data_IF_009889828272
#
_entry.id   IF_009889828272
#
_cell.length_a   1.000
_cell.length_b   1.000
_cell.length_c   1.000
_cell.angle_alpha   90.00
_cell.angle_beta   90.00
_cell.angle_gamma   90.00
#
_symmetry.space_group_name_H-M   'P 1'
#
loop_
_entity.id
_entity.type
_entity.pdbx_description
1 polymer ?
#
# COMPACT_ATOMS: atom_id res chain seq x y z
N UNK A 1 -19.84 25.42 -25.34
CA UNK A 1 -19.77 23.86 -24.90
C UNK A 1 -18.36 23.89 -23.97
N UNK A 2 -18.26 24.43 -22.51
CA UNK A 2 -17.03 24.03 -22.40
C UNK A 2 -16.75 22.53 -21.74
N UNK A 3 -15.42 22.10 -22.31
CA UNK A 3 -14.90 21.11 -22.36
C UNK A 3 -14.46 21.14 -21.22
N UNK A 4 -15.00 20.13 -19.85
CA UNK A 4 -14.53 19.56 -18.51
C UNK A 4 -13.12 18.86 -18.75
N UNK A 5 -11.91 19.83 -18.72
CA UNK A 5 -10.64 19.06 -18.92
C UNK A 5 -10.80 17.85 -17.74
N UNK A 6 -10.15 16.59 -17.97
CA UNK A 6 -10.47 15.23 -17.29
C UNK A 6 -9.74 16.10 -15.66
N UNK A 7 -10.39 15.83 -14.67
CA UNK A 7 -10.84 16.26 -13.25
C UNK A 7 -9.44 15.30 -12.90
N UNK A 8 -8.22 16.02 -12.98
CA UNK A 8 -7.46 14.60 -12.12
C UNK A 8 -7.59 14.01 -11.29
N UNK A 9 -7.91 12.59 -10.60
CA UNK A 9 -8.48 12.13 -9.66
C UNK A 9 -7.49 11.62 -8.76
N UNK A 10 -7.57 12.06 -7.61
CA UNK A 10 -6.62 11.34 -6.43
C UNK A 10 -6.77 10.14 -5.76
N UNK A 11 -5.67 9.29 -5.93
CA UNK A 11 -5.72 7.63 -5.10
C UNK A 11 -5.22 7.75 -4.25
N UNK A 12 -5.37 6.61 -3.27
CA UNK A 12 -5.27 6.17 -2.03
C UNK A 12 -5.44 4.19 -2.40
N UNK A 13 -4.04 3.85 -2.58
CA UNK A 13 -3.88 2.56 -2.60
C UNK A 13 -4.44 2.32 -0.80
N UNK A 14 -5.09 1.22 -0.73
CA UNK A 14 -5.40 0.18 0.17
C UNK A 14 -4.97 -1.16 0.16
N UNK A 15 -3.51 -1.45 0.76
CA UNK A 15 -2.27 -2.43 0.90
C UNK A 15 -2.99 -3.71 2.30
N UNK A 16 -3.39 -4.23 1.74
CA UNK A 16 -3.99 -5.24 3.01
C UNK A 16 -3.18 -6.65 3.35
N UNK A 17 -2.61 -6.75 4.03
CA UNK A 17 -1.96 -8.38 4.62
C UNK A 17 -2.80 -9.11 5.03
N UNK A 18 -2.80 -10.50 4.46
CA UNK A 18 -4.06 -11.49 4.77
C UNK A 18 -4.67 -11.15 5.74
N UNK A 19 -6.20 -11.13 5.31
CA UNK A 19 -6.97 -10.85 6.95
C UNK A 19 -7.45 -9.44 7.46
N UNK A 20 -6.59 -8.61 6.91
CA UNK A 20 -6.83 -7.26 7.18
C UNK A 20 -7.67 -6.66 6.72
N UNK A 21 -9.21 -7.18 6.58
CA UNK A 21 -9.99 -6.61 5.85
C UNK A 21 -10.28 -4.93 4.67
N UNK A 22 -9.04 -5.18 4.07
CA UNK A 22 -9.19 -4.20 3.05
C UNK A 22 -10.14 -3.99 2.45
N UNK A 23 -10.53 -4.54 1.87
CA UNK A 23 -11.81 -4.13 0.86
C UNK A 23 -12.91 -4.25 2.09
N UNK A 24 -13.08 -3.99 3.27
CA UNK A 24 -14.47 -3.45 4.22
C UNK A 24 -13.88 -2.22 4.07
N UNK A 25 -12.60 -2.14 4.37
CA UNK A 25 -12.03 -0.59 4.44
C UNK A 25 -11.88 0.17 3.68
N UNK A 26 -11.88 -0.21 2.33
CA UNK A 26 -12.35 0.63 1.41
C UNK A 26 -13.50 1.16 1.07
N UNK A 27 -14.34 0.11 1.17
CA UNK A 27 -15.71 1.09 1.28
C UNK A 27 -15.88 1.57 1.95
N UNK A 28 -15.54 1.56 3.35
CA UNK A 28 -16.20 2.57 4.39
C UNK A 28 -15.42 3.58 3.98
N UNK A 29 -14.04 3.42 3.54
CA UNK A 29 -13.37 4.81 2.73
C UNK A 29 -14.09 5.65 1.80
N UNK A 30 -14.45 5.05 1.19
CA UNK A 30 -15.43 5.66 0.07
C UNK A 30 -16.70 6.01 0.35
N UNK A 31 -17.41 5.36 1.39
CA UNK A 31 -18.77 6.30 1.89
C UNK A 31 -18.49 7.76 2.02
N UNK A 32 -18.84 8.62 1.39
CA UNK A 32 -18.87 10.10 1.34
C UNK A 32 -17.33 10.94 0.92
N UNK A 33 -16.71 10.68 -0.11
CA UNK A 33 -15.38 10.93 -0.32
C UNK A 33 -15.87 11.58 -1.88
N UNK A 34 -15.94 12.38 -2.48
CA UNK A 34 -15.74 12.68 -4.09
C UNK A 34 -14.83 13.34 -4.32
N UNK A 35 -13.64 14.05 -3.62
CA UNK A 35 -12.39 14.30 -4.51
C UNK A 35 -11.20 13.27 -4.24
N UNK A 36 -11.49 12.34 -3.95
CA UNK A 36 -10.53 10.97 -3.12
C UNK A 36 -10.93 9.47 -3.72
N UNK A 37 -10.11 8.74 -4.46
CA UNK A 37 -10.61 7.85 -4.33
C UNK A 37 -9.88 6.42 -3.87
N UNK A 38 -10.32 5.75 -3.02
CA UNK A 38 -9.90 4.37 -2.75
C UNK A 38 -9.49 3.45 -3.60
N UNK A 39 -8.43 2.16 -3.42
CA UNK A 39 -8.19 1.68 -4.27
C UNK A 39 -8.11 0.14 -3.11
N UNK A 40 -8.91 -0.30 -2.97
CA UNK A 40 -8.21 -1.68 -2.43
C UNK A 40 -7.41 -2.48 -3.70
N UNK A 41 -6.05 -2.84 -3.29
CA UNK A 41 -5.35 -3.87 -4.25
C UNK A 41 -5.71 -5.13 -3.76
N UNK A 42 -5.09 -6.21 -4.51
CA UNK A 42 -5.44 -7.36 -4.11
C UNK A 42 -4.22 -7.95 -3.10
N UNK A 43 -4.81 -8.76 -2.10
CA UNK A 43 -4.06 -8.88 -1.09
C UNK A 43 -2.32 -9.35 -1.34
N UNK A 44 -1.06 -8.66 -0.55
CA UNK A 44 -0.41 -8.83 -1.10
C UNK A 44 0.24 -10.00 0.39
N UNK A 45 0.67 -10.99 -0.33
CA UNK A 45 1.06 -12.12 0.66
C UNK A 45 2.82 -12.28 -0.14
N UNK A 46 3.67 -11.43 -0.17
CA UNK A 46 5.41 -11.54 -0.65
C UNK A 46 6.08 -12.77 -0.19
N UNK A 47 5.82 -13.00 1.10
CA UNK A 47 6.27 -13.55 1.97
C UNK A 47 6.01 -15.20 1.58
N UNK A 48 5.53 -15.43 0.98
CA UNK A 48 5.03 -16.98 0.63
C UNK A 48 5.90 -17.62 -0.53
N UNK A 49 5.34 -18.61 -0.90
CA UNK A 49 5.81 -18.99 -2.29
C UNK A 49 5.99 -18.69 -3.41
N UNK A 50 7.07 -18.76 -3.92
CA UNK A 50 7.41 -17.79 -5.47
C UNK A 50 5.87 -17.54 -6.50
N UNK A 51 5.74 -18.57 -6.63
CA UNK A 51 4.56 -18.38 -7.40
C UNK A 51 3.24 -17.60 -6.57
N UNK A 52 2.85 -17.82 -5.75
CA UNK A 52 1.64 -16.76 -5.12
C UNK A 52 2.59 -15.41 -4.52
N UNK A 53 4.10 -14.90 -4.63
CA UNK A 53 4.38 -13.75 -4.12
C UNK A 53 4.20 -13.30 -5.84
N UNK A 54 5.27 -13.81 -7.12
CA UNK A 54 4.75 -13.27 -7.95
C UNK A 54 3.26 -13.04 -8.63
N UNK A 55 2.23 -14.09 -8.85
CA UNK A 55 1.05 -13.48 -8.57
C UNK A 55 0.51 -12.41 -7.95
N UNK A 56 0.50 -12.17 -6.43
CA UNK A 56 0.59 -10.82 -5.84
C UNK A 56 1.31 -9.65 -6.83
N UNK A 57 2.61 -9.64 -7.28
CA UNK A 57 3.39 -8.41 -7.69
C UNK A 57 2.30 -8.34 -9.48
N UNK A 58 1.90 -9.43 -10.34
CA UNK A 58 1.18 -9.14 -11.47
C UNK A 58 -0.15 -8.10 -10.42
N UNK A 59 -0.49 -8.81 -9.62
CA UNK A 59 -1.93 -8.19 -9.77
C UNK A 59 -2.01 -6.87 -9.29
N UNK A 60 -1.09 -6.41 -8.63
CA UNK A 60 -0.11 -5.16 -8.09
C UNK A 60 -0.35 -4.19 -9.48
N UNK A 61 0.65 -4.53 -10.24
CA UNK A 61 1.01 -3.94 -11.45
C UNK A 61 -0.30 -3.68 -12.28
N UNK A 62 -0.78 -4.84 -12.64
CA UNK A 62 -2.39 -4.68 -12.78
C UNK A 62 -3.18 -3.43 -12.50
N UNK A 63 -3.48 -3.63 -11.94
CA UNK A 63 -3.97 -2.46 -10.44
C UNK A 63 -3.60 -1.28 -11.06
N UNK A 64 -2.27 -1.02 -10.55
CA UNK A 64 -1.50 0.38 -10.30
C UNK A 64 -1.61 0.82 -12.34
N UNK A 65 -1.49 -0.24 -13.22
CA UNK A 65 -1.42 0.62 -14.55
C UNK A 65 -2.70 0.64 -15.41
N UNK A 66 -3.76 0.20 -14.89
CA UNK A 66 -4.99 0.61 -14.59
C UNK A 66 -5.55 1.71 -14.22
N UNK A 67 -5.26 2.21 -12.75
CA UNK A 67 -5.37 3.42 -12.22
C UNK A 67 -4.24 4.68 -12.73
N UNK A 68 -3.16 4.36 -13.12
CA UNK A 68 -1.95 5.19 -13.77
C UNK A 68 -2.27 5.79 -15.11
N UNK A 69 -3.17 4.41 -16.09
CA UNK A 69 -3.33 5.22 -17.50
C UNK A 69 -4.13 6.41 -17.63
N UNK A 70 -5.71 6.68 -16.40
CA UNK A 70 -6.32 7.45 -16.00
C UNK A 70 -5.85 8.73 -15.81
N UNK A 71 -4.80 8.91 -16.27
CA UNK A 71 -3.74 10.54 -15.64
C UNK A 71 -4.08 10.64 -14.51
N UNK A 72 -4.00 9.87 -13.72
CA UNK A 72 -4.15 10.38 -12.23
C UNK A 72 -2.82 9.95 -11.25
N UNK A 73 -3.13 10.47 -10.26
CA UNK A 73 -2.20 10.79 -9.00
C UNK A 73 -2.33 9.61 -8.16
N UNK A 74 -1.48 8.87 -7.66
CA UNK A 74 -1.41 7.88 -6.40
C UNK A 74 -0.80 9.26 -5.87
N UNK A 75 -1.38 9.15 -4.43
CA UNK A 75 -1.36 10.52 -3.34
C UNK A 75 -0.72 9.48 -2.01
N UNK A 76 -1.42 8.66 -1.79
CA UNK A 76 -0.90 7.73 -0.47
C UNK A 76 -1.13 6.31 -0.64
N UNK A 77 -0.72 5.71 0.55
CA UNK A 77 -0.57 4.54 0.66
C UNK A 77 -1.03 3.96 2.00
N UNK A 78 -1.94 3.25 2.00
CA UNK A 78 -2.69 3.24 3.29
C UNK A 78 -2.20 1.51 3.41
N UNK A 79 -1.64 1.00 4.14
CA UNK A 79 -1.34 -0.41 4.83
C UNK A 79 -1.98 -0.84 5.84
N UNK A 80 -2.99 -1.47 5.83
CA UNK A 80 -4.14 -2.36 6.75
C UNK A 80 -3.47 -3.64 7.64
N UNK A 81 -3.67 -3.66 8.47
CA UNK A 81 -3.33 -4.87 9.43
C UNK A 81 -4.17 -4.99 10.52
N UNK A 82 -4.49 -6.59 10.71
CA UNK A 82 -5.81 -6.75 11.71
C UNK A 82 -5.52 -6.56 12.90
N UNK A 83 -6.17 -6.09 13.97
CA UNK A 83 -5.74 -6.07 15.43
C UNK A 83 -5.62 -6.97 16.17
N UNK A 84 -4.21 -7.83 16.49
CA UNK A 84 -3.88 -9.31 17.29
C UNK A 84 -2.29 -8.82 17.69
N UNK A 85 -1.43 -10.01 18.19
CA UNK A 85 -0.54 -9.84 19.58
C UNK A 85 0.45 -8.69 18.36
N UNK A 86 0.97 -7.84 19.21
CA UNK A 86 1.66 -6.38 18.34
C UNK A 86 2.98 -7.04 17.59
N UNK A 87 3.94 -8.41 18.29
CA UNK A 87 4.51 -9.06 17.59
C UNK A 87 4.49 -9.23 16.12
N UNK A 88 2.84 -10.01 15.83
CA UNK A 88 2.12 -10.62 14.53
C UNK A 88 2.27 -9.39 13.47
N UNK A 89 1.29 -8.29 14.10
CA UNK A 89 1.12 -6.99 13.49
C UNK A 89 2.17 -6.29 13.04
N UNK A 90 3.16 -6.35 13.29
CA UNK A 90 5.11 -5.73 13.27
C UNK A 90 5.49 -6.44 11.88
N UNK A 91 5.64 -7.42 12.35
CA UNK A 91 5.80 -8.69 11.30
C UNK A 91 5.50 -8.50 9.80
N UNK A 92 3.65 -8.97 10.17
CA UNK A 92 3.22 -8.49 8.96
C UNK A 92 3.01 -6.86 8.41
N UNK A 93 3.50 -5.79 8.89
CA UNK A 93 3.57 -4.75 8.46
C UNK A 93 4.66 -4.47 7.57
N UNK A 94 5.68 -5.09 8.49
CA UNK A 94 6.97 -5.34 7.92
C UNK A 94 7.25 -6.38 6.14
N UNK A 95 6.71 -7.29 6.67
CA UNK A 95 6.57 -7.81 4.82
C UNK A 95 6.29 -7.03 3.58
N UNK A 96 5.37 -6.38 4.09
CA UNK A 96 4.97 -4.92 3.10
C UNK A 96 5.34 -3.82 2.93
N UNK A 97 5.51 -3.28 4.25
CA UNK A 97 6.47 -1.92 3.91
C UNK A 97 7.84 -1.88 3.74
N UNK A 98 8.49 -2.78 3.52
CA UNK A 98 9.92 -3.17 3.08
C UNK A 98 9.71 -2.80 1.51
N UNK A 99 9.01 -3.24 1.01
CA UNK A 99 8.72 -2.72 -0.55
C UNK A 99 8.33 -1.67 -1.00
N UNK A 100 7.78 -0.89 -0.17
CA UNK A 100 7.96 0.18 0.09
C UNK A 100 8.40 1.45 0.69
N UNK A 101 9.66 1.34 0.96
CA UNK A 101 10.54 1.85 1.67
C UNK A 101 10.95 3.29 0.72
N UNK A 102 10.97 3.57 -0.37
CA UNK A 102 11.49 4.46 -0.53
C UNK A 102 10.10 5.27 -0.16
N UNK A 103 8.62 5.16 -0.61
CA UNK A 103 7.79 6.12 -0.76
C UNK A 103 6.97 6.22 0.61
N UNK A 104 8.06 5.44 2.14
CA UNK A 104 7.36 5.17 3.16
C UNK A 104 6.96 6.79 3.60
N UNK A 105 6.87 7.83 3.23
CA UNK A 105 6.52 9.17 3.24
C UNK A 105 5.28 9.28 3.20
N UNK A 106 4.74 8.46 2.15
CA UNK A 106 3.55 8.20 1.53
C UNK A 106 2.11 7.44 2.69
N UNK A 107 2.76 6.93 3.34
CA UNK A 107 2.54 5.13 3.88
C UNK A 107 1.26 5.78 5.14
N UNK A 108 0.36 5.32 5.29
CA UNK A 108 0.02 5.43 6.63
C UNK A 108 -0.63 3.95 7.00
N UNK A 109 -0.48 3.79 8.24
CA UNK A 109 -1.07 2.57 8.93
C UNK A 109 -2.51 3.29 9.40
N UNK A 110 -3.48 1.56 8.92
CA UNK A 110 -4.69 1.37 9.52
C UNK A 110 -4.39 -0.02 10.70
N UNK A 111 -5.18 0.01 11.50
CA UNK A 111 -5.20 -1.27 12.59
C UNK A 111 -6.85 -1.56 12.42
N UNK A 112 -6.89 -2.62 11.71
CA UNK A 112 -8.72 -2.90 11.51
C UNK A 112 -8.98 -3.56 13.01
N UNK A 113 -10.13 -4.01 12.49
CA UNK A 113 -10.68 -4.91 13.58
C UNK A 113 -10.56 -4.59 15.57
N UNK A 114 -10.27 -2.79 15.39
CA UNK A 114 -9.91 -2.49 16.88
C UNK A 114 -10.83 -2.81 17.63
N UNK A 115 -12.23 -3.19 17.52
CA UNK A 115 -13.02 -3.12 18.90
C UNK A 115 -12.93 -4.52 19.53
N UNK A 116 -12.30 -5.33 18.91
CA UNK A 116 -11.29 -6.91 19.88
C UNK A 116 -10.56 -5.99 21.20
N UNK A 117 -10.17 -5.10 20.74
CA UNK A 117 -8.92 -4.08 22.26
C UNK A 117 -10.20 -4.03 23.36
N UNK A 118 -9.93 -5.06 24.93
CA UNK A 118 -10.57 -4.99 26.15
C UNK A 118 -9.72 -3.60 26.71
N UNK A 119 -8.95 -3.04 26.15
CA UNK A 119 -8.50 -1.52 26.85
C UNK A 119 -8.12 -0.73 25.59
N UNK A 120 -9.04 -0.19 24.90
CA UNK A 120 -8.83 0.71 23.87
C UNK A 120 -7.98 1.87 23.83
N UNK A 121 -8.28 2.31 24.80
CA UNK A 121 -7.30 3.79 25.56
C UNK A 121 -5.60 3.60 25.14
N UNK A 122 -5.31 2.51 25.77
CA UNK A 122 -4.20 2.39 26.35
C UNK A 122 -3.01 1.59 25.21
N UNK A 123 -4.14 0.50 24.28
CA UNK A 123 -3.83 -0.16 23.04
C UNK A 123 -3.37 0.92 22.34
N UNK A 124 -4.26 1.30 21.92
CA UNK A 124 -4.05 2.80 20.75
C UNK A 124 -2.45 3.63 21.21
N UNK A 125 -2.70 3.96 22.58
CA UNK A 125 -0.85 4.56 22.37
C UNK A 125 -0.08 3.49 22.37
N UNK A 126 -0.13 2.54 22.94
CA UNK A 126 1.07 1.55 23.12
C UNK A 126 1.09 1.24 21.59
N UNK A 127 0.51 1.23 20.72
CA UNK A 127 0.38 0.62 19.32
C UNK A 127 1.41 2.06 18.47
N UNK A 128 0.37 3.04 18.69
CA UNK A 128 1.34 4.11 17.87
C UNK A 128 2.87 4.67 18.81
N UNK A 129 2.77 4.19 19.99
CA UNK A 129 4.50 3.79 20.25
C UNK A 129 4.88 2.47 19.78
N UNK A 130 4.74 1.46 19.45
CA UNK A 130 5.40 0.22 18.99
C UNK A 130 5.33 0.46 17.58
N UNK A 131 4.72 1.16 16.60
CA UNK A 131 4.62 1.38 15.34
C UNK A 131 5.29 2.32 14.89
N UNK A 132 5.22 3.47 15.37
CA UNK A 132 5.69 4.47 14.59
C UNK A 132 7.44 4.25 13.77
N UNK A 133 8.24 3.82 14.47
CA UNK A 133 9.57 3.34 13.87
C UNK A 133 9.77 3.01 12.52
N UNK A 134 7.95 2.53 11.81
CA UNK A 134 7.81 2.38 10.31
C UNK A 134 7.51 3.34 10.35
N UNK A 135 7.04 4.39 10.36
CA UNK A 135 6.56 5.49 9.56
C UNK A 135 7.59 7.11 10.42
N UNK A 136 9.17 6.99 9.92
CA UNK A 136 9.77 7.73 10.33
C UNK A 136 9.42 8.59 11.81
N UNK A 137 8.98 7.64 12.43
CA UNK A 137 8.93 7.63 13.78
C UNK A 137 7.52 9.40 14.17
N UNK A 138 6.78 8.88 12.81
CA UNK A 138 5.17 10.03 13.01
C UNK A 138 4.07 8.71 13.27
N UNK A 139 3.56 8.95 14.70
CA UNK A 139 2.47 8.89 15.12
C UNK A 139 1.13 9.18 14.80
N UNK A 140 1.22 10.26 14.06
CA UNK A 140 -0.46 11.07 13.43
C UNK A 140 -0.58 10.28 12.40
N UNK A 141 0.54 9.50 11.43
CA UNK A 141 -0.15 8.32 10.25
C UNK A 141 -0.52 6.74 11.18
N UNK A 142 -1.04 6.88 12.31
CA UNK A 142 -1.81 5.40 12.62
C UNK A 142 -2.97 5.54 12.97
N UNK A 143 -3.57 5.06 12.30
CA UNK A 143 -4.96 5.03 13.00
C UNK A 143 -5.80 3.60 13.07
N UNK A 144 -7.13 3.81 13.69
CA UNK A 144 -7.29 2.45 14.20
C UNK A 144 -8.43 2.46 13.74
N UNK A 145 -9.43 1.29 13.02
CA UNK A 145 -11.22 1.39 12.76
C UNK A 145 -11.36 0.04 13.91
N UNK A 146 -12.77 0.31 14.29
CA UNK A 146 -14.03 -0.57 15.17
C UNK A 146 -15.00 -0.53 14.07
N UNK A 147 -15.74 -1.32 14.45
CA UNK A 147 -17.13 -2.12 14.48
C UNK A 147 -17.03 -1.92 12.52
N UNK A 148 -16.94 -2.99 12.31
CA UNK A 148 -17.00 -3.18 10.82
C UNK A 148 -15.66 -2.57 10.31
N UNK A 149 -14.73 -1.80 10.52
CA UNK A 149 -13.81 -1.19 9.97
C UNK A 149 -14.18 0.12 9.72
N UNK A 150 -15.10 1.14 10.53
CA UNK A 150 -15.22 2.45 10.58
C UNK A 150 -14.23 3.13 11.59
N UNK A 151 -13.93 3.80 10.73
CA UNK A 151 -12.57 4.69 11.16
C UNK A 151 -12.90 5.72 12.35
N UNK A 152 -12.14 5.44 13.44
CA UNK A 152 -12.19 6.37 14.53
C UNK A 152 -12.56 7.95 14.52
N UNK A 153 -11.43 8.15 13.53
CA UNK A 153 -10.96 9.70 13.29
C UNK A 153 -10.69 10.15 12.10
N UNK A 154 -11.67 9.33 10.79
CA UNK A 154 -12.02 9.87 9.86
C UNK A 154 -11.63 10.74 9.06
N UNK A 155 -12.00 11.85 9.40
CA UNK A 155 -11.98 13.40 9.40
C UNK A 155 -10.12 13.77 9.73
N UNK A 156 -9.86 13.35 10.52
CA UNK A 156 -8.17 12.97 10.46
C UNK A 156 -7.56 12.44 10.14
N UNK A 157 -8.01 11.37 9.38
CA UNK A 157 -7.29 10.81 8.45
C UNK A 157 -7.27 11.48 7.10
N UNK A 158 -8.51 12.26 6.32
CA UNK A 158 -8.71 12.48 5.64
C UNK A 158 -7.31 13.88 5.54
N UNK A 159 -7.36 14.12 6.19
CA UNK A 159 -6.28 15.54 6.75
C UNK A 159 -5.13 15.11 6.65
N UNK A 160 -4.43 13.87 7.24
CA UNK A 160 -3.42 13.41 6.96
C UNK A 160 -3.08 13.17 5.63
N UNK A 161 -4.23 12.26 4.79
CA UNK A 161 -3.79 11.85 3.38
C UNK A 161 -3.49 13.25 2.68
N UNK A 162 -3.70 14.26 3.12
CA UNK A 162 -3.98 15.82 2.28
C UNK A 162 -2.99 16.26 2.27
N UNK A 163 -2.39 16.20 3.94
CA UNK A 163 -0.87 16.71 3.94
C UNK A 163 0.06 15.68 3.62
N UNK A 164 0.28 14.66 3.87
CA UNK A 164 1.04 13.47 2.88
C UNK A 164 1.32 13.75 1.30
N UNK A 165 0.05 14.28 0.73
CA UNK A 165 0.19 14.55 -1.25
C UNK A 165 0.86 15.68 -0.65
N UNK A 166 0.26 17.07 0.10
CA UNK A 166 0.80 18.37 -0.14
C UNK A 166 2.60 18.40 -0.08
N UNK A 167 3.11 17.11 1.04
CA UNK A 167 4.30 17.21 1.31
C UNK A 167 5.67 16.14 0.69
N UNK A 168 4.54 15.89 -0.10
CA UNK A 168 5.62 14.41 -1.06
C UNK A 168 6.37 14.86 -1.79
N UNK A 169 8.07 14.10 -1.52
CA UNK A 169 8.51 14.76 -2.01
C UNK A 169 9.07 14.20 -3.46
N UNK A 170 8.32 13.10 -4.10
CA UNK A 170 8.77 12.41 -5.27
C UNK A 170 6.93 11.91 -5.80
N UNK A 171 6.79 11.58 -6.98
CA UNK A 171 5.48 10.96 -7.43
C UNK A 171 5.90 9.46 -7.50
N UNK A 172 4.78 8.83 -6.96
CA UNK A 172 4.66 7.46 -6.70
C UNK A 172 4.67 6.79 -7.89
N UNK A 173 5.75 5.43 -8.33
CA UNK A 173 5.98 5.12 -9.81
C UNK A 173 6.86 3.75 -9.41
N UNK A 174 6.20 2.43 -10.09
CA UNK A 174 7.14 1.63 -9.97
C UNK A 174 8.06 1.29 -10.51
N UNK A 175 8.96 2.64 -10.81
CA UNK A 175 10.47 2.45 -11.46
C UNK A 175 11.71 2.15 -10.12
N UNK A 176 12.20 1.38 -10.28
CA UNK A 176 13.01 1.03 -9.55
C UNK A 176 12.58 0.40 -7.97
N UNK A 177 11.07 -0.28 -8.16
CA UNK A 177 10.28 -1.28 -7.17
C UNK A 177 10.76 -2.47 -8.02
N UNK A 178 10.50 -3.69 -6.88
CA UNK A 178 10.27 -5.35 -7.58
C UNK A 178 8.87 -5.26 -7.89
N UNK A 179 8.10 -4.19 -8.37
CA UNK A 179 6.75 -4.06 -9.00
C UNK A 179 7.26 -3.52 -10.32
N UNK A 180 8.30 -3.50 -10.44
CA UNK A 180 8.67 -2.78 -12.25
C UNK A 180 8.23 -3.86 -12.97
N UNK A 181 7.81 -3.22 -14.29
CA UNK A 181 7.46 -4.29 -15.45
C UNK A 181 8.88 -4.23 -16.48
N UNK A 182 9.03 -5.57 -16.37
CA UNK A 182 10.34 -6.23 -17.32
C UNK A 182 10.17 -5.93 -18.41
N UNK A 183 10.44 -5.28 -19.45
CA UNK A 183 9.93 -5.48 -21.12
C UNK A 183 10.40 -6.25 -21.92
N UNK A 184 9.26 -7.09 -22.39
CA UNK A 184 9.64 -8.17 -22.88
C UNK A 184 11.21 -8.57 -23.80
N UNK A 185 11.31 -7.34 -24.31
CA UNK A 185 12.41 -6.97 -25.30
C UNK A 185 13.88 -7.06 -24.28
N UNK A 186 13.57 -6.32 -23.13
CA UNK A 186 14.81 -6.36 -22.43
C UNK A 186 14.87 -8.42 -21.52
N UNK A 187 13.74 -9.14 -21.71
CA UNK A 187 13.56 -10.65 -21.16
C UNK A 187 14.85 -10.84 -22.07
N UNK A 188 14.36 -11.13 -23.50
CA UNK A 188 14.57 -11.72 -24.29
C UNK A 188 16.67 -11.61 -24.66
N UNK A 189 16.91 -9.80 -24.76
CA UNK A 189 18.42 -9.46 -24.17
C UNK A 189 18.95 -10.26 -22.94
N UNK A 190 18.37 -10.21 -21.85
CA UNK A 190 18.90 -11.31 -20.42
C UNK A 190 19.31 -12.33 -21.30
N UNK A 191 17.82 -13.29 -21.38
CA UNK A 191 18.37 -14.54 -22.23
C UNK A 191 18.99 -14.71 -22.54
N UNK A 192 19.13 -13.78 -23.80
CA UNK A 192 20.49 -14.03 -24.90
C UNK A 192 21.72 -13.61 -24.26
N UNK A 193 21.70 -13.06 -23.13
CA UNK A 193 23.23 -12.56 -22.68
C UNK A 193 23.85 -14.17 -21.67
N UNK A 194 22.60 -14.46 -20.77
CA UNK A 194 22.67 -16.08 -20.28
C UNK A 194 23.39 -17.07 -21.31
N UNK A 195 22.26 -17.11 -22.17
CA UNK A 195 22.30 -18.05 -23.06
C UNK A 195 23.99 -18.48 -23.94
N UNK A 196 24.27 -16.89 -23.85
CA UNK A 196 25.58 -17.01 -24.75
C UNK A 196 26.92 -16.62 -23.76
N UNK A 197 26.42 -16.84 -22.59
CA UNK A 197 27.63 -16.42 -21.26
C UNK A 197 27.76 -18.11 -20.68
N UNK A 198 26.73 -19.09 -20.79
CA UNK A 198 26.89 -20.25 -20.22
C UNK A 198 26.57 -21.78 -21.87
N UNK A 199 26.92 -20.96 -23.03
CA UNK A 199 26.96 -21.74 -24.09
C UNK A 199 28.54 -21.92 -24.30
N UNK A 200 29.24 -21.08 -23.93
CA UNK A 200 30.93 -21.30 -24.23
C UNK A 200 31.72 -22.34 -23.08
N UNK A 201 31.02 -23.01 -22.48
CA UNK A 201 31.83 -23.78 -21.78
C UNK A 201 31.29 -25.41 -22.40
N UNK A 202 32.03 -25.88 -23.40
CA UNK A 202 32.42 -26.61 -24.03
C UNK A 202 33.55 -26.74 -25.06
N UNK A 203 34.83 -26.89 -24.48
CA UNK A 203 35.97 -27.77 -24.65
C UNK A 203 37.43 -27.85 -23.44
#
# INVERSE_FOLDING_TARGET
>A
MGCCAPRNKKYVFIIGTPGSGQSELCKKLQENTNDTSFVAIPEMDLDREIEIREQSILDFQKTYNEKHKENNQIISLIVSVKFERTDIMKRNLLSVIKYFRRFIDLIIIIVTYFDQSEYVDEDKENLKKSLKFLLKNDEERIFFSQNSNQIDEKEKLLDVINKVDQNKQQSFTLKDTIFEEVDDSQKQQILNQLFSSFGTRKQ
#
